data_IF_017271242516
#
_entry.id   IF_017271242516
#
_cell.length_a   1.000
_cell.length_b   1.000
_cell.length_c   1.000
_cell.angle_alpha   90.00
_cell.angle_beta   90.00
_cell.angle_gamma   90.00
#
_symmetry.space_group_name_H-M   'P 1'
#
loop_
_entity.id
_entity.type
_entity.pdbx_description
1 polymer ?
#
# COMPACT_ATOMS: atom_id res chain seq x y z
N UNK A 1 5.62 -8.78 -31.40
CA UNK A 1 6.45 -8.49 -30.16
C UNK A 1 5.29 -7.51 -29.38
N UNK A 2 5.74 -8.07 -28.46
CA UNK A 2 4.64 -7.63 -27.06
C UNK A 2 5.49 -6.42 -26.35
N UNK A 3 4.63 -5.36 -25.98
CA UNK A 3 5.03 -4.43 -25.09
C UNK A 3 6.08 -4.97 -23.79
N UNK A 4 5.99 -5.91 -23.27
CA UNK A 4 6.57 -6.69 -22.70
C UNK A 4 8.40 -7.12 -22.78
N UNK A 5 8.08 -7.65 -23.80
CA UNK A 5 8.95 -8.06 -25.04
C UNK A 5 9.95 -6.79 -25.30
N UNK A 6 9.39 -5.74 -25.76
CA UNK A 6 9.96 -4.70 -25.63
C UNK A 6 10.86 -4.26 -24.57
N UNK A 7 9.86 -3.78 -23.58
CA UNK A 7 10.76 -3.00 -22.08
C UNK A 7 11.62 -4.27 -21.56
N UNK A 8 11.93 -5.34 -22.07
CA UNK A 8 12.82 -6.32 -22.24
C UNK A 8 13.99 -6.11 -22.41
N UNK A 9 14.14 -6.11 -23.74
CA UNK A 9 15.13 -5.58 -24.70
C UNK A 9 15.74 -4.15 -24.34
N UNK A 10 15.00 -3.11 -24.16
CA UNK A 10 15.32 -1.61 -23.79
C UNK A 10 15.96 -1.84 -22.26
N UNK A 11 15.53 -2.40 -21.14
CA UNK A 11 16.36 -2.85 -20.00
C UNK A 11 17.62 -3.28 -20.03
N UNK A 12 17.44 -4.37 -20.54
CA UNK A 12 18.47 -4.69 -20.82
C UNK A 12 19.90 -4.31 -21.71
N UNK A 13 19.84 -3.66 -22.53
CA UNK A 13 20.40 -2.48 -23.33
C UNK A 13 21.09 -1.28 -22.14
N UNK A 14 20.65 -1.62 -21.19
CA UNK A 14 20.98 -0.51 -20.04
C UNK A 14 22.26 -0.72 -19.12
N UNK A 15 23.00 0.35 -18.82
CA UNK A 15 24.15 -0.31 -17.98
C UNK A 15 23.73 -0.94 -16.69
N UNK A 16 24.98 -1.65 -15.81
CA UNK A 16 24.36 -2.19 -14.18
C UNK A 16 23.92 -1.02 -13.84
N UNK A 17 24.59 0.62 -13.89
CA UNK A 17 23.95 1.89 -13.03
C UNK A 17 22.82 1.88 -13.35
N UNK A 18 22.75 2.32 -14.48
CA UNK A 18 21.15 2.21 -14.95
C UNK A 18 20.02 1.81 -14.58
N UNK A 19 20.53 0.27 -14.82
CA UNK A 19 19.33 -0.60 -14.34
C UNK A 19 19.00 -0.49 -12.72
N UNK A 20 20.34 -0.14 -12.06
CA UNK A 20 20.11 -0.16 -10.12
C UNK A 20 19.29 1.33 -10.22
N UNK A 21 19.15 2.34 -10.86
CA UNK A 21 18.44 3.46 -10.44
C UNK A 21 17.30 3.64 -11.15
N UNK A 22 16.99 2.38 -12.33
CA UNK A 22 15.43 2.42 -12.80
C UNK A 22 14.78 1.59 -11.88
N UNK A 23 15.54 0.41 -11.36
CA UNK A 23 14.62 -0.43 -10.48
C UNK A 23 14.49 0.36 -9.02
N UNK A 24 15.34 1.01 -8.60
CA UNK A 24 14.89 2.04 -7.41
C UNK A 24 13.72 2.62 -7.80
N UNK A 25 13.27 3.60 -8.62
CA UNK A 25 12.78 4.46 -8.70
C UNK A 25 11.16 3.42 -9.23
N UNK A 26 11.57 2.29 -10.03
CA UNK A 26 10.34 1.56 -10.44
C UNK A 26 9.78 0.99 -8.64
N UNK A 27 10.28 0.45 -8.17
CA UNK A 27 10.29 0.36 -6.45
C UNK A 27 9.24 1.49 -5.88
N UNK A 28 10.05 2.65 -5.77
CA UNK A 28 9.27 4.28 -5.35
C UNK A 28 7.80 4.45 -5.62
N UNK A 29 7.56 4.19 -7.02
CA UNK A 29 6.27 3.79 -7.45
C UNK A 29 5.46 2.91 -7.19
N UNK A 30 5.88 2.27 -7.27
CA UNK A 30 4.84 0.99 -6.48
C UNK A 30 4.71 0.73 -5.01
N UNK A 31 5.58 1.82 -4.02
CA UNK A 31 4.86 1.83 -3.10
C UNK A 31 4.12 3.21 -3.15
N UNK A 32 4.92 4.36 -3.63
CA UNK A 32 3.43 5.26 -3.67
C UNK A 32 2.09 5.05 -4.51
N UNK A 33 1.77 3.80 -5.58
CA UNK A 33 0.97 3.25 -5.98
C UNK A 33 -0.03 2.44 -4.59
N UNK A 34 0.67 1.17 -4.04
CA UNK A 34 0.31 0.95 -2.85
C UNK A 34 -0.20 1.43 -1.48
N UNK A 35 0.14 2.80 -1.44
CA UNK A 35 0.07 3.60 -0.62
C UNK A 35 -1.71 4.41 -0.86
N UNK A 36 -1.72 4.38 -2.20
CA UNK A 36 -2.68 5.29 -2.88
C UNK A 36 -3.97 4.23 -2.41
N UNK A 37 -4.01 3.01 -3.19
CA UNK A 37 -5.09 2.14 -3.57
C UNK A 37 -5.23 1.46 -1.86
N UNK A 38 -4.32 1.34 -0.84
CA UNK A 38 -4.82 1.07 0.32
C UNK A 38 -5.49 2.20 0.97
N UNK A 39 -5.37 3.41 0.87
CA UNK A 39 -6.01 4.53 1.15
C UNK A 39 -7.64 4.36 0.52
N UNK A 40 -7.46 4.18 -0.61
CA UNK A 40 -8.90 4.36 -1.53
C UNK A 40 -9.65 3.24 -0.78
N UNK A 41 -8.94 1.93 -0.08
CA UNK A 41 -9.86 1.35 0.28
C UNK A 41 -10.31 1.36 1.62
N UNK A 42 -9.67 2.25 2.51
CA UNK A 42 -9.98 2.33 3.59
C UNK A 42 -10.65 3.44 3.75
N UNK A 43 -10.85 4.36 2.75
CA UNK A 43 -11.93 5.48 2.69
C UNK A 43 -13.04 5.03 1.93
N UNK A 44 -13.19 4.03 1.16
CA UNK A 44 -14.50 3.44 0.31
C UNK A 44 -15.16 2.43 1.80
N UNK A 45 -14.18 1.60 2.57
CA UNK A 45 -14.64 1.33 3.78
C UNK A 45 -15.26 2.11 5.17
N UNK A 46 -14.73 3.04 5.24
CA UNK A 46 -15.10 4.40 5.92
C UNK A 46 -16.93 5.15 5.82
N UNK A 47 -16.56 5.15 4.34
CA UNK A 47 -17.88 5.48 3.66
C UNK A 47 -19.23 4.85 3.93
N UNK A 48 -18.87 3.65 3.68
CA UNK A 48 -19.79 2.64 3.83
C UNK A 48 -20.44 2.26 5.26
N UNK A 49 -19.49 2.69 6.25
CA UNK A 49 -19.85 2.34 7.35
C UNK A 49 -20.56 4.14 7.55
N UNK A 50 -20.31 5.34 6.92
CA UNK A 50 -20.72 6.21 7.70
C UNK A 50 -19.72 7.51 8.30
N UNK A 51 -18.31 6.31 8.28
CA UNK A 51 -17.45 7.36 9.10
C UNK A 51 -16.69 8.02 8.41
N UNK A 52 -16.66 8.72 6.71
CA UNK A 52 -16.16 9.91 6.33
C UNK A 52 -15.36 10.34 7.11
N UNK A 53 -16.38 11.32 7.44
CA UNK A 53 -15.98 12.46 8.45
C UNK A 53 -15.15 12.47 9.63
N UNK A 54 -15.05 10.82 10.19
CA UNK A 54 -14.45 10.90 11.15
C UNK A 54 -13.21 11.30 11.16
N UNK A 55 -12.30 12.06 12.31
CA UNK A 55 -10.63 12.60 12.03
C UNK A 55 -9.91 11.01 12.28
N UNK A 56 -8.59 11.20 11.77
CA UNK A 56 -8.08 9.75 11.72
C UNK A 56 -7.47 9.55 13.11
N UNK A 57 -7.36 10.56 14.00
CA UNK A 57 -6.98 9.99 14.98
C UNK A 57 -7.94 8.84 15.90
N UNK A 58 -9.52 9.37 15.98
CA UNK A 58 -10.46 8.70 16.04
C UNK A 58 -10.44 6.98 15.47
N UNK A 59 -10.06 7.32 14.36
CA UNK A 59 -10.28 5.68 13.32
C UNK A 59 -9.03 4.81 14.00
N UNK A 60 -7.67 5.62 14.50
CA UNK A 60 -6.83 4.88 14.82
C UNK A 60 -7.69 4.71 16.32
N UNK A 61 -8.18 5.66 17.25
CA UNK A 61 -8.22 5.00 18.41
C UNK A 61 -8.67 3.76 18.71
N UNK A 62 -9.90 3.82 17.15
CA UNK A 62 -11.22 2.73 17.57
C UNK A 62 -10.55 1.75 17.29
N UNK A 63 -9.27 1.44 16.00
CA UNK A 63 -8.57 -0.09 15.69
C UNK A 63 -8.10 -0.22 16.88
N UNK A 64 -7.06 0.36 17.71
CA UNK A 64 -6.36 0.28 18.69
C UNK A 64 -7.54 -0.71 19.47
N UNK A 65 -8.64 0.01 20.13
CA UNK A 65 -9.61 -0.48 20.94
C UNK A 65 -9.91 -1.90 20.48
N UNK A 66 -10.02 -2.38 19.23
CA UNK A 66 -10.49 -3.64 18.10
C UNK A 66 -9.78 -4.55 18.64
N UNK A 67 -8.21 -3.53 18.09
CA UNK A 67 -7.13 -4.63 18.46
C UNK A 67 -6.75 -5.52 19.65
N UNK A 68 -6.99 -4.56 20.97
CA UNK A 68 -7.29 -4.74 22.63
C UNK A 68 -8.32 -6.04 22.32
N UNK A 69 -9.46 -5.56 21.92
CA UNK A 69 -10.42 -6.73 22.45
C UNK A 69 -9.77 -8.12 21.60
N UNK A 70 -9.42 -7.95 20.60
CA UNK A 70 -9.39 -9.39 19.83
C UNK A 70 -8.39 -10.22 20.75
N UNK A 71 -7.26 -9.33 21.17
CA UNK A 71 -6.15 -9.99 22.17
C UNK A 71 -6.69 -10.42 23.07
N UNK A 72 -7.11 -9.68 24.12
CA UNK A 72 -7.64 -10.15 25.32
C UNK A 72 -8.82 -11.11 24.97
N UNK A 73 -9.93 -11.63 23.97
CA UNK A 73 -10.25 -12.69 23.71
C UNK A 73 -9.67 -14.10 23.02
N UNK A 74 -8.85 -13.66 22.20
CA UNK A 74 -7.81 -14.81 21.22
C UNK A 74 -6.89 -15.73 21.82
N UNK A 75 -6.18 -14.63 23.20
CA UNK A 75 -4.80 -15.06 23.75
C UNK A 75 -5.15 -14.45 25.36
N UNK A 76 -5.90 -14.88 25.78
CA UNK A 76 -5.93 -15.07 26.92
C UNK A 76 -4.66 -15.09 27.87
N UNK A 77 -4.14 -14.93 29.68
CA UNK A 77 -3.36 -15.55 30.21
C UNK A 77 -2.88 -17.00 30.35
#
# INVERSE_FOLDING_TARGET
>A
MTKIEQLTEEVAALTAEEQRLLFERVADLAWHRGLRELSEMYRSRLAREGRLADSPEKVLEDLRRIREEIASREYPE
#
